data_IF_121542005939
#
_entry.id   IF_121542005939
#
_cell.length_a   1.000
_cell.length_b   1.000
_cell.length_c   1.000
_cell.angle_alpha   90.00
_cell.angle_beta   90.00
_cell.angle_gamma   90.00
#
_symmetry.space_group_name_H-M   'P 1'
#
loop_
_entity.id
_entity.type
_entity.pdbx_description
1 polymer ?
#
# COMPACT_ATOMS: atom_id res chain seq x y z
N UNK A 1 -44.45 -3.96 -5.23
CA UNK A 1 -42.89 -2.74 -4.73
C UNK A 1 -42.95 -2.77 -3.18
N UNK A 2 -41.44 -3.69 -2.77
CA UNK A 2 -41.50 -3.35 -1.53
C UNK A 2 -41.23 -1.84 -0.93
N UNK A 3 -41.69 -1.61 0.50
CA UNK A 3 -41.46 -0.06 1.42
C UNK A 3 -40.22 -0.06 1.51
N UNK A 4 -39.58 0.65 1.68
CA UNK A 4 -38.31 1.15 2.71
C UNK A 4 -38.12 0.47 3.74
N UNK A 5 -39.22 0.19 4.37
CA UNK A 5 -39.12 -0.41 5.94
C UNK A 5 -38.68 -2.07 5.70
N UNK A 6 -39.33 -2.52 4.71
CA UNK A 6 -39.60 -3.78 4.24
C UNK A 6 -37.78 -4.02 3.88
N UNK A 7 -37.51 -3.44 3.14
CA UNK A 7 -35.59 -3.18 2.67
C UNK A 7 -34.73 -3.13 3.85
N UNK A 8 -35.18 -2.04 4.84
CA UNK A 8 -34.12 -2.10 5.56
C UNK A 8 -34.47 -3.39 6.28
N UNK A 9 -35.55 -3.89 7.09
CA UNK A 9 -35.48 -5.20 7.57
C UNK A 9 -35.01 -6.52 6.95
N UNK A 10 -35.17 -6.29 5.13
CA UNK A 10 -34.59 -7.40 4.74
C UNK A 10 -32.40 -6.90 4.91
N UNK A 11 -32.19 -5.96 4.80
CA UNK A 11 -30.96 -5.45 5.21
C UNK A 11 -30.13 -5.98 6.16
N UNK A 12 -31.05 -5.31 7.24
CA UNK A 12 -30.51 -5.99 8.36
C UNK A 12 -30.71 -7.79 8.74
N UNK A 13 -31.70 -8.07 8.07
CA UNK A 13 -31.21 -9.92 8.36
C UNK A 13 -30.40 -10.54 7.59
N UNK A 14 -30.18 -9.72 6.05
CA UNK A 14 -28.56 -9.97 5.77
C UNK A 14 -27.62 -9.82 6.44
N UNK A 15 -27.54 -8.47 7.01
CA UNK A 15 -26.18 -8.02 7.99
C UNK A 15 -26.44 -9.33 9.10
N UNK A 16 -27.19 -9.43 9.54
CA UNK A 16 -27.65 -10.36 11.13
C UNK A 16 -26.73 -11.87 10.33
N UNK A 17 -27.30 -12.68 9.59
CA UNK A 17 -27.26 -14.12 9.24
C UNK A 17 -25.43 -14.11 8.79
N UNK A 18 -25.13 -12.88 8.02
CA UNK A 18 -23.43 -12.87 7.75
C UNK A 18 -22.54 -12.60 8.93
N UNK A 19 -23.01 -12.29 10.14
CA UNK A 19 -22.18 -12.56 11.30
C UNK A 19 -22.06 -14.14 12.23
N UNK A 20 -23.12 -15.35 11.71
CA UNK A 20 -23.40 -16.08 12.39
C UNK A 20 -23.00 -17.40 11.37
N UNK A 21 -23.01 -17.12 10.03
CA UNK A 21 -22.98 -18.19 8.90
C UNK A 21 -21.80 -18.33 8.47
N UNK A 22 -21.29 -19.54 8.22
CA UNK A 22 -20.03 -20.08 8.01
C UNK A 22 -19.87 -20.10 6.00
N UNK A 23 -19.05 -19.59 5.38
CA UNK A 23 -18.73 -19.05 3.92
C UNK A 23 -18.71 -20.69 3.44
N UNK A 24 -19.37 -22.04 4.00
CA UNK A 24 -19.89 -23.23 3.28
C UNK A 24 -20.95 -23.36 3.39
N UNK A 25 -22.31 -22.72 4.02
CA UNK A 25 -23.43 -22.38 4.09
C UNK A 25 -24.20 -20.94 3.39
N UNK A 26 -22.98 -20.29 2.65
CA UNK A 26 -23.57 -19.29 1.86
C UNK A 26 -23.40 -19.72 0.04
N UNK A 27 -22.44 -20.84 0.04
CA UNK A 27 -22.29 -21.32 -1.29
C UNK A 27 -23.61 -22.08 -1.85
N UNK A 28 -24.46 -22.82 -0.82
CA UNK A 28 -26.38 -23.23 -1.07
C UNK A 28 -27.12 -22.35 -1.90
N UNK A 29 -26.91 -20.96 -1.46
CA UNK A 29 -27.93 -19.80 -1.92
C UNK A 29 -27.66 -19.20 -3.03
N UNK A 30 -26.89 -19.27 -4.44
CA UNK A 30 -26.45 -18.80 -5.47
C UNK A 30 -27.01 -19.29 -6.62
N UNK A 31 -28.27 -19.00 -6.45
CA UNK A 31 -29.00 -19.23 -7.99
C UNK A 31 -29.73 -17.83 -8.02
N UNK A 32 -30.03 -18.02 -9.27
CA UNK A 32 -30.21 -16.92 -10.37
C UNK A 32 -32.09 -16.70 -10.15
N UNK A 33 -32.65 -17.74 -10.42
CA UNK A 33 -34.05 -17.59 -10.14
C UNK A 33 -34.67 -17.86 -8.60
N UNK A 34 -35.89 -16.20 -8.59
CA UNK A 34 -36.21 -15.43 -7.44
C UNK A 34 -37.21 -16.51 -6.60
N UNK A 35 -37.90 -17.33 -7.26
CA UNK A 35 -38.73 -18.36 -6.57
C UNK A 35 -37.92 -19.68 -5.54
N UNK A 36 -36.54 -19.96 -6.33
CA UNK A 36 -35.83 -21.02 -6.32
C UNK A 36 -34.81 -20.36 -4.72
N UNK A 37 -34.84 -18.62 -4.99
CA UNK A 37 -33.84 -18.14 -3.67
C UNK A 37 -35.07 -18.00 -2.72
N UNK A 38 -36.18 -17.92 -2.54
CA UNK A 38 -36.84 -17.99 -1.54
C UNK A 38 -37.17 -19.06 -1.44
N UNK A 39 -37.43 -20.61 -1.76
CA UNK A 39 -37.14 -21.68 -1.16
C UNK A 39 -36.09 -22.24 -0.42
N UNK A 40 -34.94 -21.84 -1.16
CA UNK A 40 -33.56 -22.00 -0.62
C UNK A 40 -33.26 -21.14 0.82
N UNK A 41 -33.86 -19.84 0.68
CA UNK A 41 -33.69 -19.13 1.48
C UNK A 41 -34.01 -19.72 3.03
N UNK A 42 -35.68 -19.86 2.56
CA UNK A 42 -36.71 -20.71 3.56
C UNK A 42 -36.02 -22.10 4.24
N UNK A 43 -35.14 -23.41 2.46
CA UNK A 43 -34.61 -24.03 3.33
C UNK A 43 -33.35 -23.66 4.18
N UNK A 44 -32.71 -23.02 4.09
CA UNK A 44 -31.32 -22.30 4.62
C UNK A 44 -31.95 -22.00 6.22
N UNK A 45 -33.16 -21.43 6.35
CA UNK A 45 -33.53 -20.94 7.96
C UNK A 45 -34.26 -22.70 8.54
N UNK A 46 -34.69 -23.57 7.63
CA UNK A 46 -34.59 -25.12 8.24
C UNK A 46 -33.28 -25.79 8.68
N UNK A 47 -31.98 -25.31 7.97
CA UNK A 47 -30.69 -26.00 7.94
C UNK A 47 -29.99 -25.76 9.07
N UNK A 48 -30.03 -24.70 9.48
CA UNK A 48 -29.57 -23.69 10.43
C UNK A 48 -29.31 -24.29 12.30
N UNK A 49 -28.26 -24.77 12.63
CA UNK A 49 -28.92 -25.64 13.78
C UNK A 49 -29.41 -25.05 14.77
N UNK A 50 -30.52 -25.72 15.87
CA UNK A 50 -30.99 -25.17 16.69
C UNK A 50 -30.60 -23.82 17.89
N UNK A 51 -28.97 -23.89 18.10
CA UNK A 51 -27.89 -22.96 18.99
C UNK A 51 -28.05 -21.74 17.53
N UNK A 52 -28.11 -22.07 15.96
CA UNK A 52 -27.92 -20.69 14.80
C UNK A 52 -29.07 -20.33 14.83
N UNK A 53 -30.21 -21.14 14.97
CA UNK A 53 -31.66 -20.55 14.89
C UNK A 53 -32.23 -19.71 16.08
N UNK A 54 -31.83 -19.88 17.53
CA UNK A 54 -32.15 -19.17 18.72
C UNK A 54 -31.00 -17.80 18.16
N UNK A 55 -29.94 -18.11 17.40
CA UNK A 55 -29.25 -16.61 17.12
C UNK A 55 -30.08 -15.78 16.13
N UNK A 56 -30.34 -16.77 15.02
CA UNK A 56 -31.76 -15.97 14.21
C UNK A 56 -32.63 -15.18 14.30
N UNK A 57 -33.27 -15.74 15.33
CA UNK A 57 -34.10 -15.53 16.15
C UNK A 57 -33.90 -13.73 16.75
N UNK A 58 -32.98 -13.79 17.46
CA UNK A 58 -32.54 -12.90 18.27
C UNK A 58 -31.97 -12.25 17.11
N UNK A 59 -31.34 -12.27 15.76
CA UNK A 59 -31.51 -11.29 14.81
C UNK A 59 -32.73 -11.09 13.86
N UNK A 60 -33.69 -11.92 13.78
CA UNK A 60 -34.88 -11.45 13.27
C UNK A 60 -35.45 -10.53 13.53
N UNK A 61 -35.77 -10.38 14.98
CA UNK A 61 -36.47 -9.47 16.08
C UNK A 61 -35.89 -8.13 16.02
N UNK A 62 -34.46 -7.91 15.93
CA UNK A 62 -33.66 -6.53 16.06
C UNK A 62 -33.36 -5.57 14.44
N UNK A 63 -34.91 -5.34 14.22
CA UNK A 63 -34.99 -4.22 13.45
C UNK A 63 -34.01 -3.28 14.27
N UNK A 64 -33.07 -2.69 13.84
CA UNK A 64 -31.88 -1.97 13.61
C UNK A 64 -32.81 -1.00 13.25
N UNK A 65 -32.67 0.31 14.04
CA UNK A 65 -32.97 1.11 13.51
C UNK A 65 -31.77 2.19 12.19
N UNK A 66 -32.60 3.08 11.26
CA UNK A 66 -31.76 3.76 10.44
C UNK A 66 -30.33 4.17 10.81
N UNK A 67 -30.41 4.27 12.20
CA UNK A 67 -29.13 5.57 12.61
C UNK A 67 -28.29 3.89 13.49
N UNK A 68 -28.79 3.35 13.53
CA UNK A 68 -27.69 1.84 13.80
C UNK A 68 -27.23 1.01 13.17
N UNK A 69 -27.89 0.93 12.00
CA UNK A 69 -27.64 0.06 10.57
C UNK A 69 -26.57 1.09 10.04
N UNK A 70 -26.96 2.28 10.19
CA UNK A 70 -25.72 3.57 9.60
C UNK A 70 -24.38 3.30 9.99
N UNK A 71 -24.27 3.25 11.99
CA UNK A 71 -23.52 3.13 12.34
C UNK A 71 -22.43 1.97 12.00
N UNK A 72 -23.07 0.57 12.61
CA UNK A 72 -22.67 -0.38 11.81
C UNK A 72 -21.94 -0.85 9.99
N UNK A 73 -22.80 -0.18 9.03
CA UNK A 73 -22.35 0.00 7.70
C UNK A 73 -20.77 1.33 8.14
N UNK A 74 -20.52 2.08 8.80
CA UNK A 74 -19.69 3.06 8.96
C UNK A 74 -18.39 2.42 9.88
N UNK A 75 -18.82 1.31 10.79
CA UNK A 75 -17.57 0.81 11.47
C UNK A 75 -17.27 -0.99 10.67
N UNK A 76 -17.56 -1.06 9.79
CA UNK A 76 -16.97 -1.78 8.67
C UNK A 76 -15.70 -1.69 8.17
N UNK A 77 -15.09 -2.30 8.15
CA UNK A 77 -13.46 -2.43 7.58
C UNK A 77 -13.59 -2.66 5.91
N UNK A 78 -12.96 -1.41 5.42
CA UNK A 78 -13.12 -1.05 3.86
C UNK A 78 -13.40 -2.56 3.03
N UNK A 79 -12.76 -3.63 3.21
CA UNK A 79 -12.51 -5.07 2.62
C UNK A 79 -13.79 -5.28 3.02
N UNK A 80 -14.40 -6.05 3.80
CA UNK A 80 -15.99 -6.09 4.61
C UNK A 80 -16.88 -5.22 3.93
N UNK A 81 -16.98 -3.72 4.17
CA UNK A 81 -17.74 -2.98 3.34
C UNK A 81 -17.89 -3.42 1.81
N UNK A 82 -16.54 -3.71 1.28
CA UNK A 82 -16.61 -4.28 -0.33
C UNK A 82 -17.24 -5.48 -0.72
N UNK A 83 -17.28 -6.41 0.04
CA UNK A 83 -18.14 -7.69 0.34
C UNK A 83 -19.18 -7.48 0.39
N UNK A 84 -19.31 -6.55 1.32
CA UNK A 84 -21.23 -6.21 1.95
C UNK A 84 -21.88 -5.64 0.66
N UNK A 85 -20.94 -4.65 -0.13
CA UNK A 85 -21.90 -3.72 -1.22
C UNK A 85 -21.83 -4.80 -2.43
N UNK A 86 -21.39 -5.60 -2.66
CA UNK A 86 -21.46 -6.22 -3.72
C UNK A 86 -22.55 -7.45 -3.52
N UNK A 87 -22.83 -7.89 -2.73
CA UNK A 87 -24.19 -8.64 -2.35
C UNK A 87 -24.84 -7.90 -2.52
N UNK A 88 -25.13 -6.45 -1.96
CA UNK A 88 -26.29 -5.74 -2.16
C UNK A 88 -26.64 -5.16 -3.84
N UNK A 89 -25.49 -5.20 -4.37
CA UNK A 89 -25.40 -4.85 -5.85
C UNK A 89 -25.89 -6.10 -6.57
N UNK A 90 -25.79 -7.18 -6.54
CA UNK A 90 -26.25 -8.79 -7.03
C UNK A 90 -27.68 -8.76 -6.56
N UNK A 91 -27.53 -8.70 -5.30
CA UNK A 91 -29.23 -8.88 -4.58
C UNK A 91 -30.14 -7.41 -5.56
N UNK A 92 -29.58 -6.32 -6.19
CA UNK A 92 -30.42 -5.46 -6.82
C UNK A 92 -30.85 -5.66 -8.25
N UNK A 93 -29.69 -6.12 -8.85
CA UNK A 93 -29.81 -7.19 -10.17
C UNK A 93 -31.01 -8.18 -10.31
N UNK A 94 -31.14 -8.53 -8.78
CA UNK A 94 -32.09 -10.03 -8.99
C UNK A 94 -33.24 -9.63 -8.79
N UNK A 95 -32.98 -8.47 -8.07
CA UNK A 95 -34.63 -8.76 -7.16
C UNK A 95 -35.02 -7.15 -7.87
N UNK A 96 -34.70 -5.79 -7.80
CA UNK A 96 -35.08 -4.70 -8.11
C UNK A 96 -33.95 -3.46 -8.64
N UNK A 97 -33.39 -3.75 -9.75
CA UNK A 97 -32.47 -2.87 -10.49
C UNK A 97 -32.38 -1.31 -10.17
N UNK A 98 -33.67 -0.87 -10.20
CA UNK A 98 -34.19 0.59 -9.91
C UNK A 98 -34.07 1.08 -8.01
N UNK A 99 -33.93 0.09 -7.40
CA UNK A 99 -33.18 0.28 -5.93
C UNK A 99 -32.19 0.96 -5.43
N UNK A 100 -32.22 2.17 -5.16
CA UNK A 100 -30.70 2.52 -4.47
C UNK A 100 -31.37 2.87 -2.64
N UNK A 101 -29.77 2.36 -2.08
CA UNK A 101 -29.72 2.34 -0.78
C UNK A 101 -29.04 3.60 -0.79
N UNK A 102 -29.53 4.62 0.15
CA UNK A 102 -28.93 5.76 0.24
C UNK A 102 -27.47 5.50 0.79
N UNK A 103 -27.48 4.96 2.00
CA UNK A 103 -26.26 4.52 3.03
C UNK A 103 -25.28 4.62 2.48
N UNK A 104 -25.73 3.16 1.52
CA UNK A 104 -24.72 2.41 0.76
C UNK A 104 -23.67 3.40 -0.47
N UNK A 105 -24.63 4.15 -1.11
CA UNK A 105 -24.21 4.85 -1.69
C UNK A 105 -23.12 6.27 -1.17
N UNK A 106 -24.04 7.15 -0.02
CA UNK A 106 -23.35 7.52 1.04
C UNK A 106 -21.79 7.01 1.02
N UNK A 107 -21.86 5.61 1.86
CA UNK A 107 -20.38 5.07 2.19
C UNK A 107 -19.17 5.34 1.14
N UNK A 108 -19.83 4.75 -0.16
CA UNK A 108 -19.33 4.51 -0.96
C UNK A 108 -18.58 5.54 -1.42
N UNK A 109 -19.86 6.68 -2.23
CA UNK A 109 -19.00 7.87 -2.36
C UNK A 109 -17.80 8.15 -1.15
N UNK A 110 -18.15 8.44 0.19
CA UNK A 110 -16.73 8.51 1.11
C UNK A 110 -15.49 7.93 0.53
N UNK A 111 -15.85 6.54 0.44
CA UNK A 111 -14.89 5.87 0.78
C UNK A 111 -13.86 6.16 -1.11
N UNK A 112 -14.85 6.12 -2.09
CA UNK A 112 -14.30 6.80 -3.47
C UNK A 112 -13.46 8.15 -2.79
N UNK A 113 -13.78 9.19 -2.65
CA UNK A 113 -13.31 10.59 -2.10
C UNK A 113 -12.05 10.00 -1.11
N UNK A 114 -11.89 9.35 -0.93
CA UNK A 114 -10.73 8.91 0.22
C UNK A 114 -9.61 8.04 -0.77
N UNK A 115 -10.35 7.35 -1.23
CA UNK A 115 -9.19 7.15 -2.63
C UNK A 115 -8.35 8.15 -3.22
N UNK A 116 -9.80 8.87 -3.71
CA UNK A 116 -9.06 9.96 -4.46
C UNK A 116 -7.87 11.06 -3.79
N UNK A 117 -8.41 11.11 -2.71
CA UNK A 117 -6.93 11.93 -1.55
C UNK A 117 -5.89 11.23 -1.47
N UNK A 118 -5.87 9.35 -1.28
CA UNK A 118 -4.79 8.82 -1.10
C UNK A 118 -3.97 8.57 -2.71
N UNK A 119 -4.59 9.07 -3.81
CA UNK A 119 -4.17 8.71 -4.83
C UNK A 119 -3.26 9.97 -5.12
N UNK A 120 -3.87 11.20 -5.13
CA UNK A 120 -3.28 12.50 -4.71
C UNK A 120 -1.99 13.00 -3.79
N UNK A 121 -2.13 12.17 -2.64
CA UNK A 121 -1.01 12.36 -1.58
C UNK A 121 0.20 11.17 -2.91
N UNK A 122 -0.31 10.27 -2.83
CA UNK A 122 0.80 9.43 -3.98
C UNK A 122 1.51 9.96 -5.13
N UNK A 123 0.87 10.48 -6.13
CA UNK A 123 1.44 11.67 -6.46
C UNK A 123 2.44 12.38 -6.58
N UNK A 124 1.67 13.48 -5.11
CA UNK A 124 2.84 14.40 -4.49
C UNK A 124 4.25 13.69 -4.30
N UNK A 125 3.93 12.66 -3.24
CA UNK A 125 5.27 11.99 -3.12
C UNK A 125 5.79 11.35 -3.84
N UNK A 126 5.25 10.58 -4.88
CA UNK A 126 6.27 10.91 -6.31
C UNK A 126 7.30 11.58 -6.62
N UNK A 127 6.44 13.09 -6.51
CA UNK A 127 7.07 13.87 -7.36
C UNK A 127 8.28 14.35 -6.50
N UNK A 128 7.58 14.70 -5.02
CA UNK A 128 8.77 14.93 -4.21
C UNK A 128 9.90 14.21 -4.72
N UNK A 129 10.19 13.19 -4.10
CA UNK A 129 11.08 11.92 -4.34
C UNK A 129 11.76 11.75 -5.71
N UNK A 130 11.44 12.56 -6.88
CA UNK A 130 11.68 12.51 -8.26
C UNK A 130 12.91 13.43 -7.78
N UNK A 131 12.25 14.93 -7.62
CA UNK A 131 12.77 16.30 -7.56
C UNK A 131 14.17 16.12 -6.10
N UNK A 132 14.49 15.39 -5.27
CA UNK A 132 15.28 15.17 -4.32
C UNK A 132 15.95 14.24 -5.10
N UNK A 133 15.54 12.94 -5.88
CA UNK A 133 16.90 12.48 -6.19
C UNK A 133 17.56 13.37 -7.38
N UNK A 134 16.77 14.17 -8.12
CA UNK A 134 17.63 15.01 -8.92
C UNK A 134 18.50 15.55 -8.31
N UNK A 135 18.20 16.62 -7.29
CA UNK A 135 18.83 17.37 -6.35
C UNK A 135 19.91 16.90 -6.16
N UNK A 136 20.38 15.88 -5.89
CA UNK A 136 21.39 15.07 -4.89
C UNK A 136 22.06 14.48 -6.09
N UNK A 137 21.52 13.68 -6.93
CA UNK A 137 22.71 13.54 -8.12
C UNK A 137 23.17 15.09 -9.03
N UNK A 138 22.20 16.23 -9.06
CA UNK A 138 22.95 17.61 -9.68
C UNK A 138 24.41 17.95 -8.03
N UNK A 139 24.14 17.63 -7.12
CA UNK A 139 24.98 18.14 -6.11
C UNK A 139 25.99 17.03 -5.93
N UNK A 140 25.82 16.11 -6.28
CA UNK A 140 26.96 15.03 -6.71
C UNK A 140 27.53 15.15 -7.85
N UNK A 141 27.20 15.43 -8.96
CA UNK A 141 27.82 15.66 -10.12
C UNK A 141 29.00 17.04 -9.91
N UNK A 142 28.54 17.79 -9.07
CA UNK A 142 28.95 19.40 -8.76
C UNK A 142 30.23 19.09 -8.22
N UNK A 143 29.78 18.84 -7.13
CA UNK A 143 31.33 17.78 -6.23
C UNK A 143 32.15 16.85 -7.12
N UNK A 144 31.98 16.04 -7.80
CA UNK A 144 32.58 15.52 -8.77
C UNK A 144 33.58 16.65 -9.46
N UNK A 145 33.11 17.35 -10.39
CA UNK A 145 33.24 18.39 -11.31
C UNK A 145 34.40 19.18 -10.44
N UNK A 146 34.29 19.84 -9.71
CA UNK A 146 35.31 21.00 -8.57
C UNK A 146 36.25 19.54 -8.23
N UNK A 147 36.13 18.51 -8.06
CA UNK A 147 37.22 17.04 -8.00
C UNK A 147 38.08 16.85 -9.10
N UNK A 148 37.18 16.77 -9.91
CA UNK A 148 38.27 16.67 -11.40
C UNK A 148 38.96 17.93 -11.64
N UNK A 149 38.39 18.93 -11.47
CA UNK A 149 39.34 20.43 -11.90
C UNK A 149 40.71 20.39 -10.56
N UNK A 150 40.45 20.15 -9.43
CA UNK A 150 41.14 19.77 -8.33
C UNK A 150 42.22 19.18 -8.81
N UNK A 151 42.12 18.20 -9.80
CA UNK A 151 43.29 17.22 -10.01
C UNK A 151 43.72 16.88 -11.05
N UNK A 152 43.20 18.53 -12.09
CA UNK A 152 44.10 18.67 -13.08
C UNK A 152 43.87 17.83 -14.26
N UNK A 153 42.56 17.44 -14.41
CA UNK A 153 42.45 16.20 -15.25
C UNK A 153 42.31 16.59 -16.72
N UNK A 154 43.02 16.47 -17.35
CA UNK A 154 42.94 16.70 -18.86
C UNK A 154 42.34 15.61 -19.46
N UNK A 155 41.53 15.97 -20.65
CA UNK A 155 40.74 14.14 -20.97
C UNK A 155 41.68 13.62 -22.05
N UNK A 156 42.16 14.44 -22.63
CA UNK A 156 43.15 14.75 -24.45
C UNK A 156 44.61 13.74 -23.80
N UNK A 157 44.61 13.61 -22.39
CA UNK A 157 45.51 12.78 -21.54
C UNK A 157 45.55 11.44 -21.54
N UNK A 158 46.63 10.44 -21.69
CA UNK A 158 46.52 8.77 -20.50
C UNK A 158 45.58 9.32 -19.48
N UNK A 159 45.25 8.61 -18.92
CA UNK A 159 44.15 9.02 -16.97
C UNK A 159 44.60 7.46 -16.80
N UNK A 160 44.65 7.50 -15.90
CA UNK A 160 45.18 7.00 -14.76
C UNK A 160 44.13 6.34 -14.33
N UNK A 161 43.97 4.87 -13.68
CA UNK A 161 42.69 4.49 -13.38
C UNK A 161 41.57 4.78 -12.14
N UNK A 162 42.31 5.48 -11.46
CA UNK A 162 41.69 6.41 -10.64
C UNK A 162 40.95 7.39 -11.07
N UNK A 163 41.65 8.61 -11.96
CA UNK A 163 41.04 9.36 -12.58
C UNK A 163 40.25 8.74 -13.48
N UNK A 164 40.24 8.06 -14.43
CA UNK A 164 39.40 6.79 -15.39
C UNK A 164 37.83 6.57 -14.63
N UNK A 165 38.16 6.30 -13.18
CA UNK A 165 36.90 5.39 -12.32
C UNK A 165 36.05 7.04 -12.07
N UNK A 166 36.94 8.44 -11.66
CA UNK A 166 36.04 9.61 -11.18
C UNK A 166 35.45 10.04 -12.42
N UNK A 167 35.94 10.14 -13.39
CA UNK A 167 35.42 10.58 -14.51
C UNK A 167 33.82 9.44 -15.02
N UNK A 168 34.47 8.56 -15.16
CA UNK A 168 32.63 7.18 -14.91
C UNK A 168 31.91 8.10 -14.27
N UNK A 169 31.73 8.00 -13.19
CA UNK A 169 30.88 8.58 -12.14
C UNK A 169 30.10 9.77 -12.24
N UNK A 170 31.25 10.69 -12.53
CA UNK A 170 30.63 12.01 -13.10
C UNK A 170 29.81 11.83 -14.80
N UNK A 171 30.49 11.33 -15.40
CA UNK A 171 29.63 11.06 -16.45
C UNK A 171 28.57 10.73 -17.00
N UNK A 172 28.10 9.63 -15.65
CA UNK A 172 27.29 8.99 -15.32
C UNK A 172 26.36 9.41 -14.90
N UNK A 173 26.23 10.43 -14.04
CA UNK A 173 25.52 11.69 -13.40
C UNK A 173 24.82 12.25 -14.57
N UNK A 174 26.06 13.01 -15.45
CA UNK A 174 25.49 13.86 -16.34
C UNK A 174 24.81 12.86 -17.37
N UNK A 175 24.84 12.36 -17.52
CA UNK A 175 23.88 11.42 -18.83
C UNK A 175 22.31 10.94 -18.35
N UNK A 176 22.74 10.83 -16.92
CA UNK A 176 21.19 10.95 -16.51
C UNK A 176 20.50 12.33 -16.41
N UNK A 177 21.55 13.09 -15.80
CA UNK A 177 20.67 14.78 -15.47
C UNK A 177 20.53 15.37 -16.94
N UNK A 178 20.90 14.84 -17.93
CA UNK A 178 20.44 15.66 -19.29
C UNK A 178 19.10 14.91 -20.10
N UNK A 179 19.28 13.58 -19.33
CA UNK A 179 17.93 12.64 -19.72
C UNK A 179 16.53 12.80 -18.85
N UNK A 180 16.53 13.08 -17.81
CA UNK A 180 15.94 12.43 -16.78
C UNK A 180 14.38 13.13 -17.30
N UNK A 181 14.49 14.31 -18.00
CA UNK A 181 13.35 15.36 -18.16
C UNK A 181 12.54 14.62 -19.37
N UNK A 182 13.28 13.74 -20.03
CA UNK A 182 12.66 13.35 -21.74
C UNK A 182 11.38 11.96 -21.23
N UNK A 183 10.20 12.47 -22.24
CA UNK A 183 9.61 11.27 -21.72
C UNK A 183 8.87 10.20 -21.88
N UNK A 184 10.40 9.59 -22.57
CA UNK A 184 10.49 7.91 -22.32
C UNK A 184 11.67 7.73 -21.22
N UNK A 185 12.26 9.07 -20.56
CA UNK A 185 12.73 8.56 -19.41
C UNK A 185 11.98 8.31 -17.88
N UNK A 186 11.24 9.31 -18.07
CA UNK A 186 10.27 9.50 -17.00
C UNK A 186 9.37 8.29 -16.43
N UNK A 187 9.23 7.21 -17.23
CA UNK A 187 8.61 6.00 -17.00
C UNK A 187 9.28 5.16 -16.41
N UNK A 188 10.84 5.05 -16.83
CA UNK A 188 11.37 4.65 -16.25
C UNK A 188 12.88 5.19 -15.40
N UNK A 189 12.49 6.91 -14.48
CA UNK A 189 12.99 7.67 -13.91
C UNK A 189 13.66 6.66 -12.68
N UNK A 190 13.17 5.78 -12.07
CA UNK A 190 13.95 4.96 -10.98
C UNK A 190 14.67 4.10 -10.88
N UNK A 191 13.98 3.09 -12.42
CA UNK A 191 15.29 2.06 -13.17
C UNK A 191 16.54 3.05 -13.04
N UNK A 192 16.59 3.82 -14.42
CA UNK A 192 17.65 4.26 -14.81
C UNK A 192 18.70 5.38 -13.64
N UNK A 193 17.75 6.03 -12.82
CA UNK A 193 18.63 6.54 -11.18
C UNK A 193 19.47 5.42 -11.08
N UNK A 194 18.69 4.14 -10.40
CA UNK A 194 19.50 2.90 -9.57
C UNK A 194 20.42 2.75 -10.38
N UNK A 195 20.74 2.21 -11.75
CA UNK A 195 21.39 2.12 -12.53
C UNK A 195 22.48 3.20 -12.58
N UNK A 196 22.47 4.22 -12.86
CA UNK A 196 23.09 5.85 -12.45
C UNK A 196 23.97 5.04 -11.07
N UNK A 197 23.16 5.12 -10.22
CA UNK A 197 23.77 4.99 -9.03
C UNK A 197 24.81 3.46 -8.47
N UNK A 198 24.35 2.21 -9.24
CA UNK A 198 25.01 1.28 -9.19
C UNK A 198 26.12 1.70 -9.81
N UNK A 199 26.10 2.05 -11.29
CA UNK A 199 27.69 2.94 -12.13
C UNK A 199 28.34 3.56 -11.67
N UNK A 200 27.88 4.22 -10.18
CA UNK A 200 28.73 5.05 -9.61
C UNK A 200 29.71 3.81 -8.75
N UNK A 201 28.52 3.20 -7.80
CA UNK A 201 29.24 2.44 -6.87
C UNK A 201 30.32 1.15 -7.94
N UNK A 202 30.08 0.56 -8.42
CA UNK A 202 30.93 0.02 -9.47
C UNK A 202 32.87 0.34 -9.72
N UNK A 203 32.25 2.17 -9.87
CA UNK A 203 33.26 2.72 -10.61
C UNK A 203 34.40 3.65 -8.74
N UNK A 204 33.88 2.54 -7.64
CA UNK A 204 34.54 2.67 -6.43
C UNK A 204 34.21 3.96 -5.71
N UNK A 205 33.38 4.43 -5.66
CA UNK A 205 33.50 6.00 -4.92
C UNK A 205 34.06 6.46 -3.65
N UNK A 206 34.79 7.31 -3.32
CA UNK A 206 35.30 7.86 -1.98
C UNK A 206 34.71 7.94 -0.80
N UNK A 207 35.26 7.92 0.18
CA UNK A 207 34.59 8.18 1.64
C UNK A 207 33.62 9.72 1.49
N UNK A 208 34.35 10.68 0.95
CA UNK A 208 33.63 11.56 1.27
C UNK A 208 32.36 11.71 -0.15
N UNK A 209 32.57 10.89 -0.80
CA UNK A 209 31.16 10.47 -1.73
C UNK A 209 29.80 9.91 -1.33
N UNK A 210 30.49 8.99 0.25
CA UNK A 210 29.50 8.31 0.98
C UNK A 210 28.39 9.32 0.97
N UNK A 211 28.09 10.72 1.80
CA UNK A 211 26.98 11.11 2.18
C UNK A 211 25.62 10.97 0.66
N UNK A 212 26.18 11.59 -0.22
CA UNK A 212 25.18 11.71 -1.60
C UNK A 212 24.73 10.23 -2.06
N UNK A 213 25.82 8.79 -1.80
CA UNK A 213 25.77 7.73 -2.25
C UNK A 213 24.44 6.77 -0.80
N UNK A 214 24.81 7.42 0.28
CA UNK A 214 23.75 7.43 1.17
C UNK A 214 22.07 7.54 1.21
N UNK A 215 22.05 9.30 0.55
CA UNK A 215 20.75 9.70 0.59
C UNK A 215 20.16 8.88 -0.70
N UNK A 216 21.30 8.99 -1.78
CA UNK A 216 20.38 8.25 -3.06
C UNK A 216 19.87 6.87 -2.70
N UNK A 217 20.51 5.88 -2.03
CA UNK A 217 20.27 4.71 -2.37
C UNK A 217 19.20 4.68 -0.89
N UNK A 218 18.91 5.52 0.03
CA UNK A 218 17.40 5.43 0.63
C UNK A 218 16.43 5.94 -0.03
N UNK A 219 16.47 6.57 -0.76
CA UNK A 219 15.16 7.33 -1.63
C UNK A 219 14.81 6.15 -2.31
N UNK A 220 15.56 5.49 -3.39
CA UNK A 220 15.79 4.59 -4.23
C UNK A 220 15.21 3.29 -3.18
N UNK A 221 15.68 3.07 -2.84
CA UNK A 221 15.28 1.73 -1.32
C UNK A 221 13.44 1.91 -0.60
N UNK A 222 13.01 3.08 -1.21
CA UNK A 222 11.77 3.52 -0.23
C UNK A 222 11.92 3.83 1.03
N UNK A 223 13.20 4.19 1.48
CA UNK A 223 13.13 4.31 3.25
C UNK A 223 13.22 3.00 3.62
N UNK A 224 13.60 1.54 3.23
CA UNK A 224 13.47 0.56 3.71
C UNK A 224 15.27 -0.18 4.73
N UNK A 225 16.26 0.87 3.55
CA UNK A 225 17.49 0.62 4.45
C UNK A 225 17.55 2.09 5.16
N UNK A 226 17.19 3.14 5.73
CA UNK A 226 16.61 3.94 7.03
C UNK A 226 16.75 2.96 7.56
N UNK A 227 15.35 1.85 7.74
CA UNK A 227 14.39 1.53 8.44
C UNK A 227 15.62 0.46 9.06
N UNK A 228 15.79 -0.48 8.37
CA UNK A 228 16.99 -1.20 8.85
C UNK A 228 18.35 -0.98 9.49
N UNK A 229 18.88 0.13 9.42
CA UNK A 229 19.26 0.86 9.82
C UNK A 229 18.90 1.31 11.56
N UNK A 230 18.16 1.80 11.37
CA UNK A 230 17.38 2.40 12.97
C UNK A 230 17.03 1.40 13.57
N UNK A 231 16.97 0.09 13.19
CA UNK A 231 16.51 -1.37 13.93
C UNK A 231 17.77 -1.54 14.68
N UNK A 232 18.30 -2.05 13.59
CA UNK A 232 19.59 -2.89 14.09
C UNK A 232 21.01 -2.07 14.36
N UNK A 233 21.06 -0.78 14.36
CA UNK A 233 21.24 0.15 15.50
C UNK A 233 21.14 -0.20 16.60
N UNK A 234 20.17 -0.66 17.50
CA UNK A 234 19.96 -0.82 18.39
C UNK A 234 20.34 -2.21 18.82
N UNK A 235 20.56 -2.88 17.49
CA UNK A 235 20.90 -4.48 17.93
C UNK A 235 22.13 -4.67 18.74
N UNK A 236 23.25 -4.04 18.90
CA UNK A 236 24.31 -3.86 19.58
C UNK A 236 24.01 -3.60 21.30
N UNK A 237 23.15 -2.47 21.37
CA UNK A 237 22.19 -2.10 22.81
C UNK A 237 21.30 -2.94 23.70
N UNK A 238 20.45 -3.60 22.86
CA UNK A 238 19.79 -5.02 23.22
C UNK A 238 20.41 -6.31 23.13
N UNK A 239 21.61 -6.55 22.55
CA UNK A 239 22.28 -7.48 22.44
C UNK A 239 23.22 -7.49 24.00
N UNK A 240 23.56 -6.11 24.20
CA UNK A 240 24.35 -6.25 25.44
C UNK A 240 23.48 -5.77 26.52
N UNK A 241 21.79 -5.52 26.61
CA UNK A 241 21.00 -5.82 27.90
C UNK A 241 20.61 -7.25 27.87
N UNK A 242 20.62 -8.05 27.03
CA UNK A 242 20.70 -8.96 26.93
C UNK A 242 21.41 -10.27 27.62
N UNK A 243 22.81 -9.79 27.36
CA UNK A 243 23.87 -10.37 27.62
C UNK A 243 24.01 -10.07 29.48
N UNK A 244 23.58 -8.98 29.54
CA UNK A 244 23.41 -8.21 31.05
C UNK A 244 21.89 -9.03 31.54
N UNK A 245 21.10 -9.53 30.99
CA UNK A 245 20.37 -9.94 32.09
C UNK A 245 20.08 -11.41 32.36
N UNK A 246 20.99 -12.02 31.21
CA UNK A 246 21.60 -13.29 31.53
C UNK A 246 22.72 -14.11 31.90
N UNK A 247 23.55 -12.52 32.40
CA UNK A 247 24.55 -12.95 33.38
C UNK A 247 25.53 -13.49 32.10
N UNK A 248 25.86 -13.39 30.83
CA UNK A 248 26.60 -14.66 30.08
C UNK A 248 27.32 -12.96 29.55
N UNK A 249 28.68 -13.77 30.05
CA UNK A 249 30.17 -12.88 29.75
C UNK A 249 30.54 -13.42 28.18
N UNK A 250 29.79 -12.78 27.46
CA UNK A 250 30.34 -13.22 25.62
C UNK A 250 31.70 -13.65 25.73
N UNK A 251 32.10 -13.91 24.37
CA UNK A 251 33.09 -14.75 24.22
C UNK A 251 33.81 -13.12 23.92
N UNK A 252 35.44 -13.15 24.71
CA UNK A 252 35.80 -12.42 24.84
C UNK A 252 36.69 -11.61 23.35
N UNK A 253 36.51 -10.23 23.00
CA UNK A 253 36.32 -9.73 21.90
C UNK A 253 37.56 -10.05 21.43
#
# INVERSE_FOLDING_TARGET
MYSATELLTLLSRAVGIKQVVTDKDLKDVQTENQQEFIENFSLLESRVSEETKEGLEKFTFMQLSADELTQKINQMKPQEFIAFSSSIDNWKKAVNPEFVCPIIESRKARIQNEIVKIVKIVKIVKIVKIVNIVMIMEEYKNYLAAKIEKEGINENAPLSAKQEKLCNRYNALVDFLNNHNKPEFREQFFEKAKQTVNKCLANQPDWLERPFIQQLTDLLSLGIKPIYRAFFSQEAKFEKQLCEAVGYKGPGM
#
